data_IF_121422691952
#
_entry.id   IF_121422691952
#
_cell.length_a   1.000
_cell.length_b   1.000
_cell.length_c   1.000
_cell.angle_alpha   90.00
_cell.angle_beta   90.00
_cell.angle_gamma   90.00
#
_symmetry.space_group_name_H-M   'P 1'
#
loop_
_entity.id
_entity.type
_entity.pdbx_description
1 polymer ?
#
# COMPACT_ATOMS: atom_id res chain seq x y z
N UNK A 1 8.76 -12.57 7.64
CA UNK A 1 8.76 -12.23 6.38
C UNK A 1 9.77 -12.75 5.52
N UNK A 2 9.96 -12.50 4.14
CA UNK A 2 10.62 -13.08 3.17
C UNK A 2 12.00 -11.80 2.88
N UNK A 3 13.35 -12.40 2.88
CA UNK A 3 14.24 -11.35 2.50
C UNK A 3 14.93 -11.99 1.41
N UNK A 4 15.68 -11.30 0.55
CA UNK A 4 16.31 -11.75 -0.74
C UNK A 4 18.05 -11.33 -0.07
N UNK A 5 19.10 -12.67 -0.77
CA UNK A 5 20.17 -12.13 -0.49
C UNK A 5 20.56 -12.71 -1.62
N UNK A 6 21.73 -12.39 -2.06
CA UNK A 6 22.77 -11.60 -3.33
C UNK A 6 23.63 -13.72 -3.22
N UNK A 7 23.22 -14.35 -4.46
CA UNK A 7 24.26 -15.46 -4.58
C UNK A 7 25.34 -14.82 -4.62
N UNK A 8 26.72 -15.94 -3.89
CA UNK A 8 28.07 -15.61 -4.28
C UNK A 8 28.29 -16.28 -5.75
N UNK A 9 27.91 -17.12 -5.87
CA UNK A 9 28.18 -17.99 -7.25
C UNK A 9 26.54 -17.54 -8.28
N UNK A 10 27.06 -17.06 -9.31
CA UNK A 10 25.82 -17.33 -10.58
C UNK A 10 25.39 -16.03 -10.42
N UNK A 11 25.49 -14.74 -9.86
CA UNK A 11 24.64 -13.32 -10.62
C UNK A 11 23.03 -13.53 -9.98
N UNK A 12 22.83 -14.29 -9.04
CA UNK A 12 21.02 -14.66 -8.85
C UNK A 12 21.13 -14.23 -7.47
N UNK A 13 19.58 -14.54 -7.15
CA UNK A 13 19.22 -14.33 -5.92
C UNK A 13 18.54 -15.51 -4.88
N UNK A 14 18.63 -15.15 -3.55
CA UNK A 14 17.69 -16.32 -3.01
C UNK A 14 16.94 -15.65 -2.15
N UNK A 15 16.11 -16.45 -1.85
CA UNK A 15 14.46 -16.42 -0.86
C UNK A 15 14.86 -17.06 0.51
N UNK A 16 15.06 -15.94 1.54
CA UNK A 16 15.28 -16.46 2.79
C UNK A 16 13.86 -15.61 3.99
N UNK A 17 13.27 -16.67 4.40
CA UNK A 17 12.23 -16.93 5.30
C UNK A 17 12.62 -16.27 6.90
N UNK A 18 11.94 -15.03 7.86
CA UNK A 18 11.85 -14.55 8.73
C UNK A 18 11.21 -14.81 9.24
N UNK A 19 10.67 -14.93 10.81
CA UNK A 19 10.25 -14.46 11.43
C UNK A 19 9.73 -12.94 11.61
N UNK A 20 8.86 -12.16 11.75
CA UNK A 20 8.79 -10.50 11.46
C UNK A 20 9.66 -9.74 12.89
N UNK A 21 9.32 -10.29 13.75
CA UNK A 21 10.60 -10.49 15.15
C UNK A 21 11.86 -10.63 15.10
N UNK A 22 12.18 -11.28 14.29
CA UNK A 22 13.83 -11.46 13.49
C UNK A 22 14.25 -11.47 13.02
N UNK A 23 13.55 -10.61 11.96
CA UNK A 23 14.48 -10.33 10.47
C UNK A 23 15.64 -9.42 10.71
N UNK A 24 16.46 -9.84 10.20
CA UNK A 24 17.96 -8.57 10.59
C UNK A 24 17.69 -7.27 9.57
N UNK A 25 18.65 -6.79 9.80
CA UNK A 25 18.74 -5.34 8.92
C UNK A 25 18.76 -5.96 7.43
N UNK A 26 17.90 -4.99 6.48
CA UNK A 26 18.03 -5.33 5.63
C UNK A 26 17.63 -3.93 4.51
N UNK A 27 18.21 -3.63 3.20
CA UNK A 27 17.61 -2.32 2.17
C UNK A 27 16.16 -2.71 2.07
N UNK A 28 15.56 -1.46 1.49
CA UNK A 28 14.04 -1.91 0.95
C UNK A 28 14.45 -1.10 -0.72
N UNK A 29 14.03 -2.28 -1.70
CA UNK A 29 13.62 -1.11 -3.12
C UNK A 29 12.36 -0.79 -3.05
N UNK A 30 11.93 0.98 -2.61
CA UNK A 30 11.17 1.01 -3.31
C UNK A 30 11.56 1.89 -4.88
N UNK A 31 10.14 1.54 -5.72
CA UNK A 31 10.57 1.69 -6.99
C UNK A 31 9.00 1.35 -8.13
N UNK A 32 9.12 2.55 -8.81
CA UNK A 32 7.77 2.67 -9.76
C UNK A 32 8.23 1.16 -10.98
N UNK A 33 7.68 0.25 -11.31
CA UNK A 33 7.78 -0.56 -12.44
C UNK A 33 7.54 -0.12 -13.80
N UNK A 34 8.19 -0.34 -14.89
CA UNK A 34 7.45 -0.41 -16.09
C UNK A 34 6.58 -2.17 -15.98
N UNK A 35 5.39 -1.47 -16.80
CA UNK A 35 4.62 -2.52 -17.10
C UNK A 35 5.08 -3.81 -17.76
N UNK A 36 4.42 -5.11 -17.08
CA UNK A 36 4.81 -6.26 -17.54
C UNK A 36 6.54 -6.57 -17.57
N UNK A 37 7.27 -5.54 -16.49
CA UNK A 37 9.01 -5.62 -16.56
C UNK A 37 9.08 -6.01 -15.26
N UNK A 38 8.27 -6.69 -14.11
CA UNK A 38 8.20 -6.81 -12.82
C UNK A 38 8.49 -8.25 -12.72
N UNK A 39 9.71 -8.91 -11.68
CA UNK A 39 10.05 -9.74 -11.68
C UNK A 39 9.24 -10.48 -10.42
N UNK A 40 8.38 -11.32 -10.33
CA UNK A 40 7.33 -11.77 -9.32
C UNK A 40 8.00 -12.58 -8.29
N UNK A 41 7.27 -13.33 -7.79
CA UNK A 41 7.67 -14.44 -6.50
C UNK A 41 8.14 -15.67 -6.99
N UNK A 42 6.91 -16.12 -8.15
CA UNK A 42 6.67 -17.37 -8.53
C UNK A 42 8.38 -17.27 -10.11
N UNK A 43 8.28 -16.55 -10.37
CA UNK A 43 9.28 -16.21 -11.37
C UNK A 43 10.74 -16.16 -10.75
N UNK A 44 11.11 -15.60 -9.86
CA UNK A 44 12.09 -15.75 -8.95
C UNK A 44 12.62 -17.25 -8.60
N UNK A 45 11.55 -17.69 -7.88
CA UNK A 45 11.82 -19.11 -7.55
C UNK A 45 11.97 -20.09 -8.60
N UNK A 46 11.56 -19.96 -9.72
CA UNK A 46 11.82 -20.41 -10.57
C UNK A 46 12.99 -20.17 -11.86
N UNK A 47 13.78 -19.24 -10.91
CA UNK A 47 14.89 -19.39 -11.54
C UNK A 47 15.26 -18.00 -12.65
N UNK A 48 13.37 -17.44 -13.51
CA UNK A 48 13.26 -17.21 -14.76
C UNK A 48 13.58 -15.41 -13.98
N UNK A 49 12.78 -14.47 -15.61
CA UNK A 49 12.97 -13.11 -14.93
C UNK A 49 14.01 -12.11 -15.00
N UNK A 50 15.46 -12.86 -15.72
CA UNK A 50 16.64 -12.32 -15.54
C UNK A 50 16.86 -11.38 -16.64
N UNK A 51 16.21 -11.53 -17.68
CA UNK A 51 15.87 -10.89 -18.82
C UNK A 51 14.76 -9.28 -18.93
N UNK A 52 14.55 -9.48 -17.73
CA UNK A 52 13.11 -8.33 -17.28
C UNK A 52 13.83 -6.96 -16.99
N UNK A 53 13.82 -5.91 -17.56
CA UNK A 53 14.28 -4.38 -17.19
C UNK A 53 14.07 -4.47 -15.38
N UNK A 54 13.17 -5.23 -14.79
CA UNK A 54 12.65 -5.14 -13.24
C UNK A 54 14.05 -5.33 -12.47
N UNK A 55 14.84 -6.70 -13.72
CA UNK A 55 15.64 -7.53 -12.84
C UNK A 55 17.09 -6.62 -12.09
N UNK A 56 17.19 -5.82 -13.26
CA UNK A 56 18.33 -4.91 -13.18
C UNK A 56 18.55 -4.03 -12.26
N UNK A 57 16.61 -3.41 -11.60
CA UNK A 57 16.69 -2.65 -10.33
C UNK A 57 16.73 -3.83 -9.24
N UNK A 58 16.56 -4.54 -9.21
CA UNK A 58 16.94 -5.87 -8.04
C UNK A 58 18.30 -6.11 -8.06
N UNK A 59 18.89 -6.31 -8.72
CA UNK A 59 20.86 -6.47 -9.19
C UNK A 59 21.17 -5.37 -8.46
N UNK A 60 21.02 -3.78 -8.68
CA UNK A 60 21.40 -2.34 -8.23
C UNK A 60 21.42 -2.41 -6.27
N UNK A 61 19.89 -2.96 -6.11
CA UNK A 61 19.41 -2.83 -5.23
C UNK A 61 20.38 -3.96 -4.04
N UNK A 62 20.49 -5.21 -4.51
CA UNK A 62 21.57 -6.30 -4.10
C UNK A 62 23.28 -6.05 -3.82
N UNK A 63 23.46 -4.93 -4.91
CA UNK A 63 24.57 -4.23 -4.73
C UNK A 63 25.19 -3.46 -4.01
N UNK A 64 23.96 -2.56 -3.80
CA UNK A 64 23.80 -1.11 -3.12
C UNK A 64 23.73 -1.79 -1.51
N UNK A 65 23.32 -2.75 -1.60
CA UNK A 65 22.64 -2.93 -0.05
C UNK A 65 24.13 -3.56 0.49
N UNK A 66 25.37 -4.63 -0.42
CA UNK A 66 26.01 -5.19 0.07
C UNK A 66 27.21 -3.69 0.42
N UNK A 67 27.29 -2.92 -0.67
CA UNK A 67 28.00 -1.85 -0.55
C UNK A 67 27.58 -1.03 0.91
N UNK A 68 26.80 -1.19 1.40
CA UNK A 68 26.13 -0.82 2.49
C UNK A 68 26.37 -1.23 3.76
N UNK A 69 26.93 -2.55 3.74
CA UNK A 69 27.26 -3.54 5.07
C UNK A 69 25.67 -4.72 4.94
N UNK A 70 25.17 -4.80 4.42
CA UNK A 70 23.36 -5.17 4.45
C UNK A 70 23.64 -6.31 3.32
N UNK A 71 23.45 -7.63 4.06
CA UNK A 71 23.41 -8.99 3.08
C UNK A 71 21.88 -9.66 2.97
N UNK A 72 21.07 -8.55 2.93
CA UNK A 72 19.88 -8.56 3.01
C UNK A 72 19.16 -7.71 2.30
N UNK A 73 17.85 -7.78 1.24
CA UNK A 73 17.41 -6.55 0.75
C UNK A 73 15.91 -7.21 0.72
N UNK A 74 14.86 -6.23 0.32
CA UNK A 74 13.38 -6.56 0.15
C UNK A 74 12.78 -6.37 -1.24
N UNK A 75 11.55 -6.46 -1.68
CA UNK A 75 11.47 -6.05 -2.77
C UNK A 75 9.90 -6.77 -3.01
N UNK A 76 8.81 -5.58 -2.77
CA UNK A 76 7.65 -6.24 -3.05
C UNK A 76 7.02 -7.33 -3.56
N UNK A 77 7.23 -7.08 -5.23
CA UNK A 77 7.16 -7.72 -6.57
C UNK A 77 7.47 -8.88 -6.22
N UNK A 78 8.64 -9.40 -5.12
CA UNK A 78 9.07 -10.69 -5.66
C UNK A 78 9.59 -11.56 -4.07
N UNK A 79 9.19 -10.83 -3.07
CA UNK A 79 9.42 -11.36 -1.78
C UNK A 79 7.73 -11.19 -1.47
N UNK A 80 7.22 -11.00 -1.63
CA UNK A 80 5.17 -11.37 -1.15
C UNK A 80 4.64 -11.96 -2.32
N UNK A 81 4.24 -13.05 -1.80
CA UNK A 81 3.45 -14.18 -3.19
C UNK A 81 2.12 -13.83 -2.92
N UNK A 82 1.79 -12.96 -3.67
CA UNK A 82 0.42 -12.14 -4.24
C UNK A 82 -0.38 -13.20 -4.75
N UNK A 83 -0.02 -15.06 -5.02
CA UNK A 83 -1.04 -15.41 -5.38
C UNK A 83 -1.65 -16.40 -3.79
N UNK A 84 -1.10 -16.49 -2.57
CA UNK A 84 -2.04 -16.75 -1.69
C UNK A 84 -3.04 -15.92 -0.91
N UNK A 85 -4.15 -15.97 -0.69
CA UNK A 85 -5.29 -15.56 -0.39
C UNK A 85 -5.21 -14.96 1.04
N UNK A 86 -4.75 -15.81 2.05
CA UNK A 86 -4.76 -15.96 3.45
C UNK A 86 -3.26 -15.31 3.86
N UNK A 87 -2.32 -14.87 3.17
CA UNK A 87 -1.27 -13.93 3.26
C UNK A 87 -1.92 -12.64 2.23
N UNK A 88 -2.53 -12.13 1.91
CA UNK A 88 -2.94 -11.27 1.24
C UNK A 88 -4.12 -10.70 2.69
N UNK A 89 -5.12 -11.56 3.35
CA UNK A 89 -5.87 -11.25 4.21
C UNK A 89 -5.39 -10.93 5.80
N UNK A 90 -4.14 -11.95 6.14
CA UNK A 90 -3.39 -11.51 7.41
C UNK A 90 -2.51 -10.19 7.31
N UNK A 91 -2.11 -10.03 5.92
CA UNK A 91 -1.25 -8.88 5.85
C UNK A 91 -1.58 -7.46 5.76
N UNK A 92 -3.07 -7.79 4.52
CA UNK A 92 -3.98 -6.35 5.01
C UNK A 92 -4.38 -6.12 6.19
N UNK A 93 -4.75 -6.64 7.15
CA UNK A 93 -4.43 -6.52 8.58
C UNK A 93 -3.42 -6.15 9.36
N UNK A 94 -2.08 -6.82 8.88
CA UNK A 94 -0.80 -6.34 9.49
C UNK A 94 0.20 -5.69 9.03
N UNK A 95 0.10 -5.12 7.84
CA UNK A 95 0.86 -4.92 7.00
C UNK A 95 1.37 -3.41 7.87
N UNK A 96 0.94 -2.54 8.37
CA UNK A 96 1.29 -1.30 8.78
C UNK A 96 1.89 -1.16 9.78
N UNK A 97 3.28 -1.42 10.00
CA UNK A 97 4.03 -1.00 11.38
C UNK A 97 4.63 0.39 11.53
N UNK A 98 4.48 0.81 12.32
CA UNK A 98 5.35 2.49 12.77
C UNK A 98 6.47 2.13 13.05
N UNK A 99 7.43 2.85 12.67
CA UNK A 99 8.55 3.22 12.99
C UNK A 99 9.14 4.56 13.81
N UNK A 100 9.56 5.09 14.55
CA UNK A 100 10.31 6.42 14.81
C UNK A 100 11.35 7.12 13.65
N UNK A 101 11.54 8.20 13.58
CA UNK A 101 12.53 8.71 12.93
C UNK A 101 13.97 8.49 13.26
N UNK A 102 13.88 7.54 14.18
CA UNK A 102 15.50 6.69 14.01
C UNK A 102 15.58 5.35 13.95
N UNK A 103 14.51 4.93 13.38
CA UNK A 103 14.18 4.01 12.53
C UNK A 103 13.56 2.74 13.96
N UNK A 104 13.49 2.92 15.17
CA UNK A 104 13.14 1.83 16.02
C UNK A 104 11.70 2.03 16.43
N UNK A 105 11.03 0.90 15.84
CA UNK A 105 9.59 0.17 15.92
C UNK A 105 8.51 0.63 17.19
N UNK A 106 7.69 1.38 16.83
CA UNK A 106 6.88 1.67 17.81
C UNK A 106 5.65 0.88 17.96
N UNK A 107 5.34 0.35 16.70
CA UNK A 107 4.05 -0.47 16.78
C UNK A 107 3.44 -0.76 15.86
N UNK A 108 2.24 -1.69 15.65
CA UNK A 108 1.19 -1.82 14.52
C UNK A 108 0.18 -1.08 14.54
N UNK A 109 -0.82 -1.06 13.37
CA UNK A 109 -1.77 -0.66 13.23
C UNK A 109 -2.56 -0.55 14.57
N UNK A 110 -2.54 -2.00 14.84
CA UNK A 110 -3.51 -2.59 15.29
C UNK A 110 -3.24 -2.25 16.67
N UNK A 111 -1.92 -2.66 17.09
CA UNK A 111 -1.42 -1.97 18.65
C UNK A 111 -1.02 -0.88 19.14
N UNK A 112 -1.17 0.35 17.95
CA UNK A 112 -1.27 1.55 18.32
C UNK A 112 -2.62 2.21 17.75
N UNK A 113 -3.49 1.44 17.78
CA UNK A 113 -5.07 2.02 17.10
C UNK A 113 -5.96 2.93 17.90
N UNK A 114 -5.90 2.63 19.37
CA UNK A 114 -6.14 3.87 20.31
C UNK A 114 -5.83 5.67 20.09
N UNK A 115 -4.14 5.56 20.07
CA UNK A 115 -3.35 6.22 20.06
C UNK A 115 -3.97 7.06 18.16
N UNK A 116 -3.48 6.18 17.28
CA UNK A 116 -4.01 6.48 16.13
C UNK A 116 -5.40 7.36 15.81
N UNK A 117 -6.35 6.45 16.56
CA UNK A 117 -7.67 7.05 16.55
C UNK A 117 -7.82 8.30 17.59
N UNK A 118 -6.84 8.56 18.58
CA UNK A 118 -6.69 9.80 19.31
C UNK A 118 -6.17 11.22 18.45
N UNK A 119 -5.36 10.70 17.76
CA UNK A 119 -4.77 11.67 16.54
C UNK A 119 -6.14 12.19 15.42
N UNK A 120 -5.87 10.80 14.75
CA UNK A 120 -6.26 11.52 13.75
C UNK A 120 -8.00 11.35 13.51
N UNK A 121 -8.91 10.81 14.55
CA UNK A 121 -10.32 10.61 14.86
C UNK A 121 -11.30 9.41 13.62
N UNK A 122 -10.01 8.77 13.21
CA UNK A 122 -10.36 7.62 12.59
C UNK A 122 -10.64 6.54 13.18
N UNK A 123 -12.08 6.06 13.15
CA UNK A 123 -13.00 4.71 13.80
C UNK A 123 -11.74 4.09 14.02
N UNK A 124 -11.98 3.45 15.58
CA UNK A 124 -11.35 2.29 15.27
C UNK A 124 -11.52 0.63 14.41
N UNK A 125 -12.78 0.75 14.41
CA UNK A 125 -13.25 -0.13 13.76
C UNK A 125 -13.43 -0.44 12.21
N UNK A 126 -12.89 1.19 11.66
CA UNK A 126 -11.96 1.64 10.16
C UNK A 126 -10.58 0.78 9.93
N UNK A 127 -10.01 1.34 11.35
CA UNK A 127 -8.60 0.65 11.80
C UNK A 127 -8.77 -0.74 11.10
N UNK A 128 -9.37 -1.54 12.21
CA UNK A 128 -9.65 -3.13 11.94
C UNK A 128 -10.33 -3.27 10.53
N UNK A 129 -10.43 -3.12 9.77
CA UNK A 129 -10.72 -3.31 8.45
C UNK A 129 -12.52 -3.06 8.38
N UNK A 130 -12.74 -2.74 8.83
CA UNK A 130 -14.43 -2.43 8.70
C UNK A 130 -14.82 -1.89 7.53
N UNK A 131 -15.36 -2.79 6.35
CA UNK A 131 -15.36 -1.75 5.31
C UNK A 131 -16.02 -0.07 5.03
N UNK A 132 -15.10 0.50 4.66
CA UNK A 132 -15.33 2.01 4.64
C UNK A 132 -17.04 2.84 3.79
N UNK A 133 -17.70 1.88 3.47
CA UNK A 133 -18.93 2.11 2.91
C UNK A 133 -19.95 2.15 3.92
N UNK A 134 -19.52 1.45 5.34
CA UNK A 134 -20.40 1.65 6.13
C UNK A 134 -20.22 2.97 7.25
N UNK A 135 -18.75 3.62 6.45
CA UNK A 135 -19.10 5.11 7.18
C UNK A 135 -19.75 6.07 6.60
N UNK A 136 -20.15 7.29 7.15
CA UNK A 136 -20.63 8.13 6.17
C UNK A 136 -19.78 9.10 5.35
N UNK A 137 -20.37 9.30 4.35
CA UNK A 137 -19.38 10.72 3.68
C UNK A 137 -18.84 11.89 4.63
N UNK A 138 -19.39 12.03 5.44
CA UNK A 138 -19.17 13.39 6.17
C UNK A 138 -17.81 12.74 7.29
N UNK A 139 -18.46 11.54 7.84
CA UNK A 139 -17.19 11.11 8.74
C UNK A 139 -15.69 10.46 7.83
N UNK A 140 -15.96 10.38 6.73
CA UNK A 140 -14.74 9.74 5.53
C UNK A 140 -14.06 10.98 5.44
N UNK A 141 -14.71 12.17 4.64
CA UNK A 141 -14.22 13.47 4.53
C UNK A 141 -13.16 14.10 6.19
N UNK A 142 -13.91 14.10 7.12
CA UNK A 142 -13.43 14.38 8.37
C UNK A 142 -12.51 13.61 9.16
N UNK A 143 -11.57 12.59 8.25
CA UNK A 143 -10.45 11.81 8.26
C UNK A 143 -9.04 12.20 7.96
N UNK A 144 -9.40 13.63 6.84
CA UNK A 144 -8.13 14.74 6.65
C UNK A 144 -8.03 15.61 7.17
N UNK A 145 -9.49 15.98 8.42
CA UNK A 145 -9.72 17.20 8.38
C UNK A 145 -8.45 18.41 9.29
N UNK A 146 -7.93 17.51 10.06
CA UNK A 146 -6.41 17.71 10.94
C UNK A 146 -4.87 17.43 9.95
N UNK A 147 -5.05 17.40 8.74
CA UNK A 147 -3.86 17.32 8.43
C UNK A 147 -3.34 18.49 7.73
N UNK A 148 -1.87 18.39 7.71
CA UNK A 148 -1.48 19.17 7.02
C UNK A 148 -0.40 19.06 5.95
N UNK A 149 -0.45 19.55 4.62
CA UNK A 149 0.24 19.59 3.01
C UNK A 149 0.57 20.29 2.85
N UNK A 150 1.71 19.89 2.20
CA UNK A 150 2.79 20.26 1.13
C UNK A 150 2.37 21.18 0.24
N UNK A 151 0.90 20.65 -0.78
CA UNK A 151 0.13 20.77 -1.71
C UNK A 151 -1.19 21.06 -1.27
N UNK A 152 -1.77 22.33 -1.52
CA UNK A 152 -3.36 22.36 -0.95
C UNK A 152 -3.92 21.25 -0.87
N UNK A 153 -4.39 21.09 -2.46
CA UNK A 153 -4.42 19.71 -3.40
C UNK A 153 -4.82 18.73 -2.36
N UNK A 154 -3.39 18.05 -1.81
CA UNK A 154 -3.53 16.86 -1.06
C UNK A 154 -4.51 16.85 0.07
N UNK A 155 -4.92 17.50 0.34
CA UNK A 155 -5.31 17.26 1.41
C UNK A 155 -7.28 16.75 0.95
N UNK A 156 -7.54 17.02 -0.75
CA UNK A 156 -8.28 16.35 -1.03
C UNK A 156 -7.99 14.97 -1.83
N UNK A 157 -6.65 15.32 -2.72
CA UNK A 157 -6.41 13.73 -3.06
C UNK A 157 -6.10 12.49 -2.50
N UNK A 158 -5.68 12.80 -0.78
CA UNK A 158 -5.72 11.97 0.02
C UNK A 158 -7.13 11.23 0.14
N UNK A 159 -8.44 11.53 -0.36
CA UNK A 159 -9.11 11.31 0.05
C UNK A 159 -9.89 10.49 -0.69
N UNK A 160 -9.21 10.25 -2.19
CA UNK A 160 -9.91 9.75 -3.42
C UNK A 160 -9.75 7.98 -3.35
N UNK A 161 -8.81 7.50 -2.27
CA UNK A 161 -9.02 5.88 -2.07
C UNK A 161 -9.74 5.58 -0.93
N UNK A 162 -10.03 6.47 -0.02
CA UNK A 162 -11.43 6.21 0.96
C UNK A 162 -12.52 6.31 0.20
N UNK A 163 -12.97 7.11 -0.67
CA UNK A 163 -13.99 6.99 -1.57
C UNK A 163 -13.84 6.19 -2.39
N UNK A 164 -13.04 5.60 -3.41
CA UNK A 164 -13.28 4.48 -4.40
C UNK A 164 -13.11 5.41 -5.48
N UNK A 165 -12.90 6.47 -5.54
CA UNK A 165 -13.23 7.69 -6.79
C UNK A 165 -11.84 7.32 -7.61
N UNK A 166 -12.06 8.04 -8.87
CA UNK A 166 -10.55 8.15 -9.30
C UNK A 166 -11.29 9.78 -10.19
N UNK A 167 -9.95 10.81 -10.13
CA UNK A 167 -9.91 12.10 -10.40
C UNK A 167 -8.38 12.36 -11.03
N UNK A 168 -8.26 12.83 -12.11
CA UNK A 168 -7.35 13.53 -12.72
C UNK A 168 -6.78 14.39 -11.56
N UNK A 169 -5.40 14.23 -11.61
CA UNK A 169 -4.55 15.34 -10.15
C UNK A 169 -4.16 16.46 -11.11
N UNK A 170 -4.43 17.62 -10.41
CA UNK A 170 -4.14 19.39 -11.31
C UNK A 170 -4.02 19.87 -10.27
N UNK A 171 -2.52 19.78 -9.97
CA UNK A 171 -1.67 20.72 -8.95
C UNK A 171 -1.95 22.14 -9.87
N UNK A 172 -2.55 23.02 -8.81
CA UNK A 172 -2.43 24.43 -9.31
C UNK A 172 -4.25 24.74 -9.36
N UNK A 173 -4.94 23.61 -9.28
CA UNK A 173 -6.23 24.13 -9.74
C UNK A 173 -6.72 24.49 -7.83
N UNK A 174 -5.98 24.44 -7.57
CA UNK A 174 -6.10 24.72 -5.87
C UNK A 174 -7.35 23.72 -4.95
N UNK A 175 -7.19 23.56 -3.67
CA UNK A 175 -7.80 22.99 -2.60
C UNK A 175 -9.17 23.24 -3.21
N UNK A 176 -10.21 24.36 -3.67
CA UNK A 176 -11.53 24.61 -3.17
C UNK A 176 -11.99 23.70 -4.48
N UNK A 177 -11.17 23.89 -5.75
CA UNK A 177 -11.92 23.23 -7.19
C UNK A 177 -11.40 22.02 -6.87
N UNK A 178 -10.53 21.00 -6.28
CA UNK A 178 -10.16 19.88 -6.03
C UNK A 178 -11.22 19.09 -5.18
N UNK A 179 -11.63 19.96 -4.19
CA UNK A 179 -13.11 19.70 -3.50
C UNK A 179 -13.94 19.56 -3.78
N UNK A 180 -14.52 20.09 -4.83
CA UNK A 180 -15.63 20.57 -5.58
C UNK A 180 -15.74 19.33 -6.79
N UNK A 181 -14.71 19.11 -7.09
CA UNK A 181 -14.70 17.84 -8.24
C UNK A 181 -15.14 16.21 -7.43
N UNK A 182 -14.32 16.18 -6.33
CA UNK A 182 -14.09 14.87 -5.68
C UNK A 182 -15.50 14.81 -4.83
N UNK A 183 -16.47 15.94 -4.54
CA UNK A 183 -17.51 15.78 -3.92
C UNK A 183 -18.76 15.61 -5.26
N UNK A 184 -18.46 16.03 -6.45
CA UNK A 184 -19.34 15.34 -7.28
C UNK A 184 -18.86 13.87 -7.58
N UNK A 185 -17.93 13.74 -7.72
CA UNK A 185 -17.36 12.48 -8.19
C UNK A 185 -17.68 11.55 -7.14
N UNK A 186 -17.90 11.28 -6.07
CA UNK A 186 -18.80 10.50 -4.65
C UNK A 186 -20.14 10.49 -4.98
N UNK A 187 -20.55 11.41 -5.17
CA UNK A 187 -22.29 11.74 -5.94
C UNK A 187 -22.26 11.14 -6.75
N UNK A 188 -21.77 11.04 -8.25
CA UNK A 188 -22.02 9.60 -9.52
C UNK A 188 -22.07 8.48 -8.66
N UNK A 189 -20.87 8.48 -7.96
CA UNK A 189 -20.54 7.10 -7.24
C UNK A 189 -21.87 6.44 -6.58
N UNK A 190 -22.46 6.86 -5.85
CA UNK A 190 -23.13 6.45 -4.62
C UNK A 190 -24.53 5.90 -5.80
N UNK A 191 -24.64 6.83 -6.54
CA UNK A 191 -26.43 7.05 -7.59
C UNK A 191 -25.78 5.77 -8.61
N UNK A 192 -24.82 6.14 -8.93
CA UNK A 192 -24.71 4.07 -9.85
C UNK A 192 -24.74 3.00 -9.33
N UNK A 193 -24.11 3.14 -7.96
CA UNK A 193 -24.69 2.35 -6.79
C UNK A 193 -25.86 1.87 -6.27
N UNK A 194 -26.68 2.91 -5.99
CA UNK A 194 -28.12 2.98 -5.90
C UNK A 194 -29.01 2.12 -7.10
N UNK A 195 -28.46 2.63 -7.93
CA UNK A 195 -29.49 2.04 -9.95
C UNK A 195 -28.89 0.80 -9.36
N UNK A 196 -27.91 0.01 -9.44
CA UNK A 196 -27.39 -1.38 -9.23
C UNK A 196 -27.99 -1.96 -8.51
N UNK A 197 -28.05 -1.74 -7.04
CA UNK A 197 -28.83 -2.43 -6.03
C UNK A 197 -30.35 -2.99 -6.96
N UNK A 198 -31.00 -1.42 -7.12
CA UNK A 198 -32.13 -1.61 -7.82
C UNK A 198 -32.99 -2.02 -8.72
N UNK A 199 -31.69 -2.60 -9.89
CA UNK A 199 -32.07 -3.52 -10.98
C UNK A 199 -31.88 -4.80 -10.26
N UNK A 200 -30.94 -5.60 -9.24
CA UNK A 200 -31.12 -6.00 -8.99
C UNK A 200 -31.88 -7.03 -8.22
N UNK A 201 -32.55 -6.09 -7.07
CA UNK A 201 -33.91 -6.38 -7.01
C UNK A 201 -35.28 -6.44 -7.68
N UNK A 202 -34.95 -6.15 -8.63
CA UNK A 202 -36.03 -6.20 -9.92
C UNK A 202 -36.08 -7.17 -11.00
N UNK A 203 -35.22 -7.62 -10.43
CA UNK A 203 -35.11 -9.14 -11.57
C UNK A 203 -35.19 -10.36 -10.80
N UNK A 204 -35.99 -10.53 -9.80
CA UNK A 204 -36.76 -11.73 -8.38
C UNK A 204 -38.32 -11.27 -8.89
N UNK A 205 -38.89 -12.02 -10.25
CA UNK A 205 -40.19 -11.98 -10.45
C UNK A 205 -40.26 -13.25 -11.60
#
# INVERSE_FOLDING_TARGET
MRLLKSRSAGGGFELISFSDDLAPPYAILSHTWTDGQEVTYNELLAGAGADKRGYAKIRFCGEQAAADGLEYFWVDTCCIDKSKSDELSTAINSIVEFFSQDGKRLGSRISLEQEIHSITSIPINALRGQKLTEFSVEERTGWAAKRTTTVAEDRVYCLLGIFGVFLPLIYGEGEEYATLRLKEEIQKRQQRRENVVVQDLSGVY
#
